data_IF_705147731789
#
_entry.id   IF_705147731789
#
_cell.length_a   1.000
_cell.length_b   1.000
_cell.length_c   1.000
_cell.angle_alpha   90.00
_cell.angle_beta   90.00
_cell.angle_gamma   90.00
#
_symmetry.space_group_name_H-M   'P 1'
#
loop_
_entity.id
_entity.type
_entity.pdbx_description
1 polymer ?
#
# COMPACT_ATOMS: atom_id res chain seq x y z
N UNK A 1 -19.47 -4.13 8.94
CA UNK A 1 -18.98 -4.33 7.21
C UNK A 1 -17.43 -4.82 7.32
N UNK A 2 -16.38 -5.28 6.44
CA UNK A 2 -15.66 -5.95 6.57
C UNK A 2 -14.39 -4.63 6.79
N UNK A 3 -13.53 -5.21 7.10
CA UNK A 3 -12.24 -4.33 6.70
C UNK A 3 -11.22 -5.02 5.75
N UNK A 4 -10.93 -4.52 4.77
CA UNK A 4 -9.65 -4.46 3.84
C UNK A 4 -8.45 -4.39 3.57
N UNK A 5 -7.38 -4.67 3.78
CA UNK A 5 -5.95 -4.57 3.36
C UNK A 5 -5.76 -3.85 1.87
N UNK A 6 -5.50 -2.97 1.32
CA UNK A 6 -5.42 -3.15 -0.40
C UNK A 6 -4.08 -2.47 -0.14
N UNK A 7 -2.85 -3.49 -0.63
CA UNK A 7 -1.58 -3.54 -0.80
C UNK A 7 -1.17 -3.05 -2.31
N UNK A 8 -0.17 -1.77 -2.40
CA UNK A 8 -0.03 -1.37 -3.60
C UNK A 8 1.63 -2.17 -3.82
N UNK A 9 1.75 -3.08 -5.02
CA UNK A 9 3.03 -3.34 -5.31
C UNK A 9 3.55 -2.33 -6.35
N UNK A 10 4.70 -2.40 -6.04
CA UNK A 10 5.88 -1.96 -6.67
C UNK A 10 7.43 -1.96 -7.35
N UNK A 11 8.19 -1.67 -7.99
CA UNK A 11 9.74 -1.63 -8.20
C UNK A 11 10.20 -2.06 -6.52
N UNK A 12 11.09 -2.38 -6.19
CA UNK A 12 11.92 -2.45 -4.67
C UNK A 12 12.71 -1.35 -4.62
N UNK A 13 13.43 -0.95 -5.40
CA UNK A 13 14.18 0.22 -6.47
C UNK A 13 13.38 1.49 -6.95
N UNK A 14 14.07 2.66 -6.44
CA UNK A 14 13.09 3.87 -7.17
C UNK A 14 14.16 4.42 -6.92
N UNK A 15 14.08 5.68 -8.07
CA UNK A 15 14.45 6.82 -8.07
C UNK A 15 14.06 8.41 -7.61
N UNK A 16 14.35 9.28 -8.01
CA UNK A 16 13.82 10.48 -7.06
C UNK A 16 12.23 10.62 -7.29
N UNK A 17 11.95 9.91 -8.61
CA UNK A 17 10.49 10.12 -9.32
C UNK A 17 9.64 8.69 -8.39
N UNK A 18 9.86 8.04 -8.06
CA UNK A 18 10.08 6.55 -6.97
C UNK A 18 9.66 5.35 -8.77
N UNK A 19 8.05 4.89 -8.64
CA UNK A 19 7.83 4.01 -9.42
C UNK A 19 7.76 4.35 -10.38
N UNK A 20 7.77 6.07 -10.67
CA UNK A 20 6.71 6.59 -12.10
C UNK A 20 7.94 7.14 -13.06
N UNK A 21 7.85 7.38 -14.20
CA UNK A 21 8.92 7.80 -15.36
C UNK A 21 9.18 8.65 -15.58
N UNK A 22 9.17 9.91 -14.67
CA UNK A 22 9.09 11.31 -14.55
C UNK A 22 8.32 11.90 -13.50
N UNK A 23 8.79 13.49 -13.39
CA UNK A 23 8.39 13.76 -12.37
C UNK A 23 6.69 14.22 -12.57
N UNK A 24 6.46 14.95 -13.95
CA UNK A 24 4.98 14.95 -14.35
C UNK A 24 4.30 13.76 -13.82
N UNK A 25 4.77 12.71 -13.93
CA UNK A 25 4.18 11.52 -14.29
C UNK A 25 3.74 11.18 -12.70
N UNK A 26 4.42 11.26 -11.97
CA UNK A 26 4.78 11.54 -10.61
C UNK A 26 3.45 12.11 -9.40
N UNK A 27 3.57 13.47 -10.11
CA UNK A 27 2.37 14.43 -9.37
C UNK A 27 1.39 14.22 -10.08
N UNK A 28 1.05 13.80 -11.21
CA UNK A 28 -0.39 13.33 -11.66
C UNK A 28 -1.07 12.46 -11.09
N UNK A 29 0.11 10.98 -10.66
CA UNK A 29 -0.24 10.21 -9.91
C UNK A 29 -0.80 10.57 -8.31
N UNK A 30 -0.04 11.11 -7.62
CA UNK A 30 -0.24 11.77 -6.94
C UNK A 30 -1.50 12.11 -6.10
N UNK A 31 -1.66 13.42 -7.64
CA UNK A 31 -2.84 14.67 -7.51
C UNK A 31 -4.35 13.56 -7.52
N UNK A 32 -4.29 12.35 -8.21
CA UNK A 32 -5.09 11.33 -8.80
C UNK A 32 -5.45 10.56 -7.70
N UNK A 33 -4.62 9.62 -6.60
CA UNK A 33 -4.65 9.37 -5.46
C UNK A 33 -5.23 10.71 -4.92
N UNK A 34 -5.10 11.26 -4.42
CA UNK A 34 -5.35 12.41 -3.25
C UNK A 34 -7.25 12.23 -4.03
N UNK A 35 -7.67 12.42 -4.98
CA UNK A 35 -8.83 12.78 -5.24
C UNK A 35 -9.37 11.02 -4.83
N UNK A 36 -8.64 10.08 -5.25
CA UNK A 36 -8.96 8.81 -5.09
C UNK A 36 -9.52 8.71 -3.17
N UNK A 37 -8.81 9.21 -2.66
CA UNK A 37 -8.34 9.62 -0.93
C UNK A 37 -9.44 9.93 -0.66
N UNK A 38 -9.81 11.57 -1.45
CA UNK A 38 -11.18 12.53 -0.37
C UNK A 38 -12.16 11.29 -1.15
N UNK A 39 -12.15 10.50 -1.95
CA UNK A 39 -13.52 10.14 -2.24
C UNK A 39 -14.14 8.81 -1.70
N UNK A 40 -12.83 8.12 -1.35
CA UNK A 40 -13.16 7.27 -0.21
C UNK A 40 -13.83 7.65 1.02
N UNK A 41 -13.25 8.88 1.70
CA UNK A 41 -13.72 9.41 3.03
C UNK A 41 -14.95 9.77 2.93
N UNK A 42 -15.72 10.34 1.30
CA UNK A 42 -16.91 11.11 0.85
C UNK A 42 -17.38 10.12 1.79
N UNK A 43 -17.35 8.88 1.12
CA UNK A 43 -18.05 7.70 1.15
C UNK A 43 -18.28 6.74 1.82
N UNK A 44 -17.49 7.06 2.80
CA UNK A 44 -17.05 6.75 4.45
C UNK A 44 -16.81 5.14 4.79
N UNK A 45 -15.98 4.70 3.42
CA UNK A 45 -14.99 3.52 3.15
C UNK A 45 -14.03 3.67 3.98
N UNK A 46 -13.29 5.14 4.17
CA UNK A 46 -11.86 5.28 4.55
C UNK A 46 -11.82 4.55 5.93
N UNK A 47 -10.52 4.25 6.22
CA UNK A 47 -10.24 3.75 7.75
C UNK A 47 -8.94 4.46 7.75
N UNK A 48 -7.90 3.66 6.94
CA UNK A 48 -6.51 4.61 7.00
C UNK A 48 -5.43 3.84 5.93
N UNK A 49 -4.53 4.70 5.58
CA UNK A 49 -3.53 4.25 4.27
C UNK A 49 -2.68 5.72 4.46
N UNK A 50 -1.46 4.70 4.02
CA UNK A 50 -0.10 5.28 3.81
C UNK A 50 0.94 5.32 2.90
N UNK A 51 1.80 5.54 2.92
CA UNK A 51 3.09 5.47 1.76
C UNK A 51 4.10 4.85 2.11
N UNK A 52 5.06 4.03 2.35
CA UNK A 52 6.26 3.57 2.95
C UNK A 52 7.44 3.91 1.90
N UNK A 53 7.98 4.34 3.22
CA UNK A 53 9.57 5.02 2.10
C UNK A 53 10.39 3.48 1.63
N UNK A 54 11.27 3.83 1.18
CA UNK A 54 11.98 2.60 0.45
C UNK A 54 12.69 1.67 0.92
N UNK A 55 12.33 0.19 0.47
CA UNK A 55 12.68 -1.28 1.23
C UNK A 55 13.50 -1.06 1.98
N UNK A 56 14.69 -0.23 1.72
CA UNK A 56 16.30 -0.33 1.63
C UNK A 56 16.34 0.53 2.90
N UNK A 57 15.35 1.10 3.41
CA UNK A 57 14.89 1.58 5.08
C UNK A 57 14.15 0.51 5.71
N UNK A 58 14.13 -0.85 5.59
CA UNK A 58 13.77 -1.44 6.45
C UNK A 58 14.53 -2.44 7.41
N UNK A 59 14.28 -3.10 8.46
CA UNK A 59 14.72 -3.93 9.44
C UNK A 59 13.70 -5.22 9.69
N UNK A 60 13.84 -6.04 10.17
CA UNK A 60 13.57 -7.21 10.43
C UNK A 60 14.14 -7.69 11.56
N UNK A 61 13.01 -7.67 12.64
CA UNK A 61 13.38 -7.76 14.13
C UNK A 61 13.01 -9.39 14.28
N UNK A 62 13.54 -10.22 14.97
CA UNK A 62 13.40 -11.27 15.43
C UNK A 62 13.67 -11.59 16.86
N UNK A 63 12.65 -11.21 17.79
CA UNK A 63 12.53 -11.33 18.88
C UNK A 63 12.10 -12.65 20.28
N UNK A 64 12.04 -13.83 18.95
CA UNK A 64 11.99 -15.04 19.65
C UNK A 64 13.19 -15.61 21.05
N UNK A 65 14.22 -15.70 20.81
CA UNK A 65 15.10 -16.03 21.50
C UNK A 65 15.31 -15.10 22.93
N UNK A 66 16.61 -15.27 23.60
CA UNK A 66 16.92 -14.32 24.69
C UNK A 66 17.36 -13.36 24.20
N UNK A 67 17.85 -12.66 22.98
CA UNK A 67 18.06 -11.44 22.52
C UNK A 67 17.59 -11.61 20.77
N UNK A 68 17.09 -10.26 21.25
CA UNK A 68 16.57 -9.48 19.69
C UNK A 68 17.71 -9.78 18.77
N UNK A 69 17.80 -10.55 17.05
CA UNK A 69 18.18 -10.24 16.12
C UNK A 69 17.70 -8.67 15.35
N UNK A 70 18.41 -8.26 14.64
CA UNK A 70 17.69 -7.47 13.92
C UNK A 70 18.74 -7.65 12.57
N UNK A 71 18.45 -7.27 11.61
CA UNK A 71 18.78 -7.53 10.13
C UNK A 71 17.92 -6.51 9.34
N UNK A 72 19.09 -5.83 8.99
CA UNK A 72 18.57 -4.68 7.79
C UNK A 72 18.11 -5.38 6.56
N UNK A 73 17.25 -4.42 5.74
CA UNK A 73 16.59 -5.27 4.60
C UNK A 73 15.40 -5.21 4.59
N UNK A 74 14.85 -5.42 3.92
CA UNK A 74 13.51 -6.13 3.81
C UNK A 74 13.03 -7.54 4.32
N UNK A 75 12.03 -8.33 4.57
CA UNK A 75 11.77 -9.69 4.98
C UNK A 75 12.39 -10.56 3.99
N UNK A 76 11.74 -10.16 2.89
CA UNK A 76 12.64 -10.87 1.69
C UNK A 76 12.89 -9.58 0.62
N UNK A 77 14.22 -10.23 -0.58
CA UNK A 77 14.93 -9.50 -1.52
C UNK A 77 13.91 -10.40 -2.81
N UNK A 78 13.10 -9.07 -3.25
CA UNK A 78 12.38 -9.40 -4.22
C UNK A 78 12.13 -7.90 -5.30
N UNK A 79 12.14 -7.66 -6.05
CA UNK A 79 12.11 -7.08 -7.13
C UNK A 79 10.63 -6.24 -7.25
N UNK A 80 10.02 -6.68 -6.61
CA UNK A 80 8.77 -5.76 -6.28
C UNK A 80 8.22 -6.27 -4.72
N UNK A 81 8.04 -4.93 -3.98
CA UNK A 81 7.47 -4.68 -2.58
C UNK A 81 6.34 -3.76 -2.19
N UNK A 82 5.85 -3.98 -1.58
CA UNK A 82 4.83 -3.42 -0.78
C UNK A 82 5.26 -1.61 -0.98
N UNK A 83 5.04 -1.09 -1.41
CA UNK A 83 4.96 0.54 -1.37
C UNK A 83 4.29 1.39 -0.62
N UNK A 84 2.80 0.87 -0.47
CA UNK A 84 1.75 1.42 0.11
C UNK A 84 0.72 1.22 0.21
N UNK A 85 -0.54 0.91 1.42
CA UNK A 85 -1.22 0.27 1.24
C UNK A 85 -2.64 1.26 1.71
N UNK A 86 -3.76 0.71 1.47
CA UNK A 86 -5.34 1.50 2.42
C UNK A 86 -6.20 0.38 3.08
N UNK A 87 -6.55 1.06 4.29
CA UNK A 87 -6.87 -0.15 4.86
C UNK A 87 -8.48 0.76 4.63
N UNK A 88 -9.43 -0.15 4.30
CA UNK A 88 -11.20 0.34 3.77
C UNK A 88 -11.88 -0.51 4.72
N UNK A 89 -12.93 0.08 4.81
CA UNK A 89 -14.47 -0.66 5.31
C UNK A 89 -15.46 -0.99 4.47
N UNK A 90 -15.36 -1.79 3.52
CA UNK A 90 -16.70 -1.98 2.65
C UNK A 90 -17.43 -3.28 3.27
N UNK A 91 -18.64 -3.04 2.16
CA UNK A 91 -20.09 -4.31 2.59
C UNK A 91 -19.51 -5.44 2.36
N UNK A 92 -18.62 -6.02 1.37
CA UNK A 92 -18.32 -6.92 0.85
C UNK A 92 -17.58 -6.89 0.46
N UNK A 93 -16.74 -8.44 -0.49
CA UNK A 93 -15.29 -8.31 -1.32
C UNK A 93 -15.74 -7.60 -2.65
N UNK A 94 -17.16 -7.86 -3.59
CA UNK A 94 -17.30 -6.89 -4.48
C UNK A 94 -16.81 -5.50 -4.87
N UNK A 95 -17.09 -4.91 -3.34
CA UNK A 95 -16.93 -3.29 -3.44
C UNK A 95 -15.49 -2.90 -3.25
N UNK A 96 -14.86 -3.72 -2.65
CA UNK A 96 -13.76 -4.09 -2.45
C UNK A 96 -12.69 -3.77 -3.43
N UNK A 97 -13.08 -4.97 -4.30
CA UNK A 97 -12.51 -5.03 -5.72
C UNK A 97 -12.53 -3.87 -6.51
N UNK A 98 -13.53 -3.32 -6.34
CA UNK A 98 -14.15 -2.38 -7.15
C UNK A 98 -12.87 -0.73 -6.51
N UNK A 99 -13.37 -0.93 -5.95
CA UNK A 99 -12.29 0.33 -4.58
C UNK A 99 -10.92 0.11 -5.71
N UNK A 100 -10.43 -0.91 -4.95
CA UNK A 100 -9.31 -1.43 -5.49
C UNK A 100 -8.65 -0.98 -6.43
N UNK A 101 -9.67 -1.48 -7.75
CA UNK A 101 -9.79 -1.03 -9.29
C UNK A 101 -9.35 0.71 -9.73
N UNK A 102 -10.29 1.16 -8.70
CA UNK A 102 -9.96 2.27 -8.55
C UNK A 102 -8.85 3.33 -8.22
N UNK A 103 -8.21 2.49 -6.80
CA UNK A 103 -7.55 3.13 -6.26
C UNK A 103 -5.92 2.39 -7.18
N UNK A 104 -5.81 1.12 -8.09
CA UNK A 104 -4.84 1.06 -8.77
C UNK A 104 -4.40 2.03 -10.01
N UNK A 105 -6.01 2.85 -10.86
CA UNK A 105 -5.76 3.35 -11.58
C UNK A 105 -5.29 4.71 -11.18
N UNK A 106 -5.63 5.13 -10.01
CA UNK A 106 -5.09 6.51 -9.52
C UNK A 106 -4.06 6.30 -9.33
N UNK A 107 -2.98 5.20 -8.81
CA UNK A 107 -1.60 5.40 -8.76
C UNK A 107 -0.71 4.81 -9.49
N UNK A 108 -1.69 4.05 -10.43
CA UNK A 108 -0.56 3.60 -11.60
C UNK A 108 0.07 2.32 -11.00
N UNK A 109 -0.39 1.51 -9.97
CA UNK A 109 0.09 0.21 -9.56
C UNK A 109 -0.49 -0.75 -9.48
N UNK A 110 -0.23 -1.96 -9.43
CA UNK A 110 -1.12 -3.10 -8.85
C UNK A 110 -1.57 -2.99 -7.31
N UNK A 111 -2.77 -3.92 -7.36
CA UNK A 111 -3.06 -3.89 -5.99
C UNK A 111 -3.60 -5.07 -5.50
N UNK A 112 -3.29 -5.90 -4.63
CA UNK A 112 -3.61 -6.73 -3.75
C UNK A 112 -4.82 -6.30 -2.46
N UNK A 113 -5.74 -7.48 -2.62
CA UNK A 113 -6.64 -7.14 -1.61
C UNK A 113 -6.70 -8.22 -1.06
N UNK A 114 -7.31 -8.01 0.49
CA UNK A 114 -7.04 -9.38 1.12
C UNK A 114 -8.05 -8.71 2.67
N UNK A 115 -8.94 -9.57 2.82
CA UNK A 115 -9.80 -9.29 3.92
C UNK A 115 -9.12 -9.70 5.14
N UNK A 116 -9.64 -8.45 6.35
CA UNK A 116 -8.54 -8.97 7.96
C UNK A 116 -10.08 -10.02 8.44
N UNK A 117 -8.90 -11.03 9.14
CA UNK A 117 -9.97 -12.29 9.38
C UNK A 117 -10.89 -11.56 10.98
N UNK A 118 -10.78 -10.16 11.27
CA UNK A 118 -11.81 -10.03 12.35
C UNK A 118 -11.47 -9.83 13.58
N UNK A 119 -9.99 -9.77 13.90
CA UNK A 119 -9.22 -9.48 14.73
C UNK A 119 -8.32 -8.54 14.85
N UNK A 120 -8.56 -7.69 14.30
CA UNK A 120 -7.90 -5.93 14.34
C UNK A 120 -7.17 -5.59 16.08
#
# INVERSE_FOLDING_TARGET
MTHYLLTVHGPAERDEFGSYGSQEEMEEAFAATGVFNDKLRADGYWVFAGGLAPASTATVVDGQGETPVMTDGPYLETKELIGGFWVIDAPDLDVALQLAADGSKACRGQVEVRPFDGLA
#
